data_IF_061841674986
#
_entry.id   IF_061841674986
#
_cell.length_a   1.000
_cell.length_b   1.000
_cell.length_c   1.000
_cell.angle_alpha   90.00
_cell.angle_beta   90.00
_cell.angle_gamma   90.00
#
_symmetry.space_group_name_H-M   'P 1'
#
loop_
_entity.id
_entity.type
_entity.pdbx_description
1 polymer ?
#
# COMPACT_ATOMS: atom_id res chain seq x y z
N UNK A 1 -5.05 6.06 -19.66
CA UNK A 1 -5.74 5.83 -18.47
C UNK A 1 -4.37 5.98 -17.82
N UNK A 2 -4.51 6.74 -16.13
CA UNK A 2 -3.13 6.64 -15.20
C UNK A 2 -2.71 5.28 -14.85
N UNK A 3 -1.58 5.62 -14.36
CA UNK A 3 -0.86 4.67 -13.89
C UNK A 3 -1.07 3.99 -12.69
N UNK A 4 -0.62 3.25 -12.11
CA UNK A 4 -0.95 2.28 -10.59
C UNK A 4 -0.17 3.90 -9.69
N UNK A 5 0.78 4.05 -10.10
CA UNK A 5 2.00 4.75 -8.98
C UNK A 5 1.17 5.81 -9.22
N UNK A 6 0.55 6.44 -10.31
CA UNK A 6 -0.48 7.85 -10.13
C UNK A 6 -1.67 7.62 -9.13
N UNK A 7 -2.55 7.09 -9.89
CA UNK A 7 -3.42 6.56 -8.58
C UNK A 7 -2.93 6.59 -7.44
N UNK A 8 -2.30 6.04 -6.61
CA UNK A 8 -1.95 5.58 -5.36
C UNK A 8 -1.00 7.10 -5.09
N UNK A 9 -0.31 7.81 -5.65
CA UNK A 9 0.03 9.02 -5.67
C UNK A 9 -1.18 9.69 -5.53
N UNK A 10 -2.20 9.99 -5.96
CA UNK A 10 -3.22 10.97 -5.56
C UNK A 10 -3.86 10.76 -4.55
N UNK A 11 -4.32 9.08 -4.21
CA UNK A 11 -4.84 9.39 -3.05
C UNK A 11 -3.94 9.45 -1.96
N UNK A 12 -2.08 9.21 -1.73
CA UNK A 12 -1.41 10.02 -0.87
C UNK A 12 -1.48 8.86 0.39
N UNK A 13 -2.56 8.07 0.79
CA UNK A 13 -2.34 6.95 1.45
C UNK A 13 -2.81 5.74 0.97
N UNK A 14 -2.65 4.35 1.29
CA UNK A 14 -3.05 3.40 1.02
C UNK A 14 -3.36 2.38 2.37
N UNK A 15 -4.73 2.08 2.42
CA UNK A 15 -4.91 1.49 3.76
C UNK A 15 -4.47 -0.23 3.49
N UNK A 16 -3.37 -0.54 4.71
CA UNK A 16 -2.99 -1.79 4.83
C UNK A 16 -3.55 -2.59 5.28
N UNK A 17 -4.49 -3.43 5.01
CA UNK A 17 -5.86 -4.75 5.66
C UNK A 17 -5.25 -5.65 5.45
N UNK A 18 -5.27 -6.31 7.21
CA UNK A 18 -5.94 -7.82 7.56
C UNK A 18 -7.07 -8.21 7.67
N UNK A 19 -7.21 -9.19 7.22
CA UNK A 19 -8.67 -9.67 7.04
C UNK A 19 -9.00 -10.74 7.93
N UNK A 20 -9.34 -11.26 9.07
CA UNK A 20 -9.28 -12.30 9.42
C UNK A 20 -10.51 -13.11 8.49
N UNK A 21 -11.45 -12.83 8.34
CA UNK A 21 -12.89 -13.39 7.87
C UNK A 21 -13.14 -12.85 6.03
N UNK A 22 -12.98 -13.35 5.32
CA UNK A 22 -13.74 -12.74 3.81
C UNK A 22 -15.09 -12.06 4.11
N UNK A 23 -15.94 -12.18 5.00
CA UNK A 23 -17.32 -11.85 4.98
C UNK A 23 -17.18 -10.14 5.05
N UNK A 24 -15.90 -10.02 6.07
CA UNK A 24 -15.53 -8.56 6.34
C UNK A 24 -15.36 -7.67 5.30
N UNK A 25 -14.44 -7.97 3.97
CA UNK A 25 -14.26 -7.56 3.10
C UNK A 25 -15.16 -6.38 2.30
N UNK A 26 -16.47 -7.08 1.86
CA UNK A 26 -17.67 -6.46 1.56
C UNK A 26 -17.90 -4.65 2.41
N UNK A 27 -18.13 -5.19 3.74
CA UNK A 27 -18.32 -3.70 4.54
C UNK A 27 -16.97 -2.47 4.53
N UNK A 28 -15.95 -3.53 4.63
CA UNK A 28 -14.97 -2.97 4.76
C UNK A 28 -14.49 -1.96 3.46
N UNK A 29 -14.74 -2.64 2.36
CA UNK A 29 -14.56 -2.10 0.91
C UNK A 29 -15.84 -0.84 0.96
N UNK A 30 -16.97 -1.17 1.28
CA UNK A 30 -17.86 0.26 1.31
C UNK A 30 -16.97 1.38 2.34
N UNK A 31 -16.65 1.28 3.50
CA UNK A 31 -16.43 2.30 4.51
C UNK A 31 -15.10 2.90 3.61
N UNK A 32 -14.32 2.01 3.14
CA UNK A 32 -12.93 3.05 2.29
C UNK A 32 -13.47 3.80 1.46
N UNK A 33 -14.41 3.46 0.54
CA UNK A 33 -15.16 4.56 -0.95
C UNK A 33 -16.27 5.12 -0.29
N UNK A 34 -16.97 5.18 0.63
CA UNK A 34 -17.53 5.96 1.31
C UNK A 34 -16.98 7.02 2.15
N UNK A 35 -16.11 6.41 2.62
CA UNK A 35 -14.57 7.73 2.88
C UNK A 35 -13.83 8.25 2.15
N UNK A 36 -14.04 8.18 0.83
CA UNK A 36 -13.06 8.79 0.13
C UNK A 36 -12.09 8.41 -0.54
N UNK A 37 -11.52 7.26 0.10
CA UNK A 37 -10.16 6.27 -0.26
C UNK A 37 -10.87 5.14 -0.55
N UNK A 38 -10.91 4.95 -2.44
CA UNK A 38 -11.13 4.16 -2.79
C UNK A 38 -9.80 3.30 -3.10
N UNK A 39 -9.17 2.36 -2.01
CA UNK A 39 -8.20 2.06 -2.47
C UNK A 39 -8.18 1.11 -0.92
N UNK A 40 -7.06 -0.30 -1.04
CA UNK A 40 -6.29 -1.12 0.09
C UNK A 40 -5.65 -1.78 -0.64
N UNK A 41 -4.90 -1.88 -0.06
CA UNK A 41 -3.63 -2.97 0.04
C UNK A 41 -4.04 -4.20 1.26
N UNK A 42 -4.86 -5.39 0.72
CA UNK A 42 -4.91 -6.67 1.37
C UNK A 42 -3.84 -7.33 1.63
N UNK A 43 -3.55 -7.60 3.14
CA UNK A 43 -2.03 -8.50 3.27
C UNK A 43 -2.55 -9.99 3.06
N UNK A 44 -1.42 -10.95 2.13
CA UNK A 44 -1.18 -11.98 2.33
C UNK A 44 -0.93 -12.54 3.78
N UNK A 45 -1.41 -12.85 4.43
CA UNK A 45 -0.87 -13.11 6.30
C UNK A 45 -2.20 -13.85 6.80
N UNK A 46 -3.32 -13.54 5.93
CA UNK A 46 -4.09 -15.01 6.15
C UNK A 46 -4.94 -15.64 5.08
N UNK A 47 -6.18 -16.81 5.54
CA UNK A 47 -6.49 -17.89 4.18
C UNK A 47 -7.42 -16.66 3.64
N UNK A 48 -7.96 -15.74 4.60
CA UNK A 48 -8.74 -15.00 3.85
C UNK A 48 -8.89 -14.01 2.81
N UNK A 49 -7.27 -13.41 2.37
CA UNK A 49 -6.74 -12.38 1.74
C UNK A 49 -7.51 -12.50 0.16
N UNK A 50 -7.02 -13.77 -0.44
CA UNK A 50 -7.83 -14.06 -1.53
C UNK A 50 -8.96 -13.90 -2.13
N UNK A 51 -9.41 -14.40 -1.13
CA UNK A 51 -11.43 -14.20 -1.40
C UNK A 51 -12.00 -13.22 -1.09
N UNK A 52 -10.90 -12.28 -0.08
CA UNK A 52 -11.45 -10.67 0.17
C UNK A 52 -10.75 -9.90 -0.85
N UNK A 53 -9.41 -9.79 -1.45
CA UNK A 53 -9.57 -9.30 -2.62
C UNK A 53 -10.71 -9.17 -3.84
N UNK A 54 -10.94 -10.98 -3.86
CA UNK A 54 -12.51 -11.15 -5.11
C UNK A 54 -13.41 -10.22 -4.80
N UNK A 55 -13.81 -10.18 -3.74
CA UNK A 55 -14.86 -9.76 -2.84
C UNK A 55 -14.91 -7.84 -3.16
N UNK A 56 -13.96 -7.27 -2.59
CA UNK A 56 -13.47 -6.21 -3.07
C UNK A 56 -13.72 -5.35 -4.34
N UNK A 57 -13.02 -6.29 -5.72
CA UNK A 57 -12.84 -5.83 -6.70
C UNK A 57 -14.45 -5.86 -7.17
N UNK A 58 -14.81 -6.76 -7.03
CA UNK A 58 -16.08 -7.43 -7.76
C UNK A 58 -17.56 -6.58 -7.09
N UNK A 59 -17.28 -6.47 -6.14
CA UNK A 59 -18.63 -5.51 -5.73
C UNK A 59 -18.10 -4.00 -5.81
N UNK A 60 -17.01 -3.44 -5.89
CA UNK A 60 -16.67 -2.33 -5.72
C UNK A 60 -15.16 -2.41 -6.92
N UNK A 61 -15.78 -1.91 -8.43
CA UNK A 61 -15.02 -1.89 -9.13
C UNK A 61 -14.12 -0.94 -9.72
N UNK A 62 -14.29 0.08 -9.05
CA UNK A 62 -13.85 1.38 -8.79
C UNK A 62 -12.53 0.96 -7.94
N UNK A 63 -12.65 0.28 -7.11
CA UNK A 63 -11.77 0.49 -5.88
C UNK A 63 -10.34 -0.01 -6.53
N UNK A 64 -8.91 0.78 -6.17
CA UNK A 64 -7.91 0.15 -6.64
C UNK A 64 -7.10 -0.72 -5.34
N UNK A 65 -7.62 -2.27 -5.44
CA UNK A 65 -7.30 -3.24 -4.58
C UNK A 65 -5.57 -3.82 -4.87
N UNK A 66 -4.81 -3.80 -4.14
CA UNK A 66 -3.45 -4.55 -4.00
C UNK A 66 -3.46 -5.63 -3.39
N UNK A 67 -2.75 -6.14 -3.57
CA UNK A 67 -1.94 -7.60 -2.46
C UNK A 67 -0.65 -7.52 -1.68
N UNK A 68 -0.66 -7.39 -0.13
CA UNK A 68 0.43 -7.25 0.31
C UNK A 68 1.04 -8.27 0.96
N UNK A 69 2.21 -8.52 1.68
CA UNK A 69 2.69 -9.15 1.83
C UNK A 69 3.15 -10.41 1.44
N UNK A 70 2.85 -10.42 -0.27
CA UNK A 70 3.49 -11.34 -1.02
C UNK A 70 4.87 -11.70 -0.79
N UNK A 71 5.01 -13.31 -0.41
CA UNK A 71 6.11 -14.02 -0.38
C UNK A 71 6.39 -14.90 -1.52
N UNK A 72 5.41 -15.47 -2.23
CA UNK A 72 5.90 -16.02 -3.40
C UNK A 72 5.02 -15.79 -4.23
N UNK A 73 5.59 -16.77 -5.62
CA UNK A 73 5.25 -16.58 -7.03
C UNK A 73 3.77 -16.87 -6.99
N UNK A 74 3.38 -18.01 -6.29
CA UNK A 74 2.26 -17.99 -6.54
C UNK A 74 0.89 -17.26 -5.39
N UNK A 75 1.54 -17.12 -4.67
CA UNK A 75 0.59 -15.93 -3.91
C UNK A 75 0.74 -14.34 -5.23
N UNK A 76 1.22 -14.33 -6.02
CA UNK A 76 1.41 -13.41 -6.82
C UNK A 76 -0.07 -13.66 -7.60
N UNK A 77 0.31 -14.84 -8.54
CA UNK A 77 -0.59 -15.47 -9.14
C UNK A 77 -2.54 -15.68 -8.83
N UNK A 78 -2.26 -16.09 -7.09
CA UNK A 78 -3.69 -15.63 -6.54
C UNK A 78 -4.50 -14.70 -6.68
N UNK A 79 -3.27 -13.62 -6.03
CA UNK A 79 -4.21 -12.42 -6.00
C UNK A 79 -4.20 -11.50 -7.28
N UNK A 80 -3.59 -11.68 -8.53
CA UNK A 80 -3.79 -11.51 -9.69
C UNK A 80 -5.07 -11.67 -10.40
N UNK A 81 -5.12 -13.02 -10.03
CA UNK A 81 -6.17 -13.89 -10.33
C UNK A 81 -7.89 -13.44 -9.63
N UNK A 82 -7.26 -13.30 -7.88
CA UNK A 82 -8.77 -12.46 -7.60
C UNK A 82 -9.01 -11.09 -7.82
N UNK A 83 -7.88 -10.64 -8.68
CA UNK A 83 -8.55 -8.79 -9.19
C UNK A 83 -7.45 -8.05 -8.63
N UNK A 84 -6.49 -8.41 -7.73
CA UNK A 84 -5.68 -7.30 -7.44
C UNK A 84 -4.90 -6.48 -8.50
N UNK A 85 -4.62 -5.19 -8.18
CA UNK A 85 -3.84 -4.54 -9.58
C UNK A 85 -2.22 -4.01 -9.35
N UNK A 86 -1.94 -4.63 -7.93
CA UNK A 86 -0.38 -4.12 -7.94
C UNK A 86 -0.10 -5.61 -6.83
N UNK A 87 1.01 -5.30 -6.81
CA UNK A 87 1.51 -6.70 -5.50
C UNK A 87 2.81 -5.42 -4.58
N UNK A 88 2.63 -6.03 -3.34
CA UNK A 88 3.69 -5.33 -2.12
C UNK A 88 4.21 -6.54 -1.17
N UNK A 89 5.60 -6.38 -1.66
CA UNK A 89 6.39 -7.40 -0.81
C UNK A 89 6.69 -6.64 0.37
N UNK A 90 6.85 -7.19 1.91
CA UNK A 90 7.87 -6.22 2.71
C UNK A 90 9.05 -6.35 2.55
N UNK A 91 9.77 -6.83 1.71
CA UNK A 91 11.76 -7.09 1.30
C UNK A 91 11.46 -6.76 0.22
N UNK A 92 12.79 -7.02 -0.45
CA UNK A 92 12.88 -7.41 -1.96
C UNK A 92 13.70 -8.62 -1.99
N UNK A 93 12.59 -9.56 -2.97
CA UNK A 93 13.00 -10.83 -3.12
C UNK A 93 13.25 -10.71 -5.14
N UNK A 94 14.09 -10.93 -5.23
CA UNK A 94 14.50 -11.53 -7.10
C UNK A 94 13.87 -11.64 -7.25
N UNK A 95 13.49 -12.84 -7.24
CA UNK A 95 12.92 -13.56 -7.71
C UNK A 95 11.03 -13.51 -8.22
N UNK A 96 10.40 -12.95 -6.88
CA UNK A 96 9.07 -12.90 -6.81
C UNK A 96 9.07 -10.95 -8.00
N UNK A 97 10.37 -10.46 -7.80
CA UNK A 97 10.07 -9.34 -8.41
C UNK A 97 10.31 -9.73 -9.97
N UNK A 98 11.62 -10.25 -10.45
CA UNK A 98 11.80 -10.45 -11.86
C UNK A 98 10.37 -11.34 -12.41
N UNK A 99 10.00 -11.82 -11.32
CA UNK A 99 8.30 -12.60 -12.15
C UNK A 99 7.31 -11.92 -12.97
N UNK A 100 6.95 -10.55 -11.52
CA UNK A 100 6.00 -9.85 -11.95
C UNK A 100 6.60 -8.77 -13.09
N UNK A 101 7.41 -8.74 -13.02
CA UNK A 101 7.93 -7.74 -14.48
C UNK A 101 7.52 -8.36 -15.72
N UNK A 102 8.53 -9.76 -15.15
CA UNK A 102 7.94 -11.00 -17.03
C UNK A 102 6.83 -10.91 -17.43
N UNK A 103 5.94 -10.45 -16.17
CA UNK A 103 4.19 -10.79 -16.34
C UNK A 103 3.69 -9.23 -16.79
N UNK A 104 4.17 -7.85 -16.76
CA UNK A 104 3.85 -6.74 -16.49
C UNK A 104 2.80 -6.28 -15.18
N UNK A 105 2.87 -7.19 -14.01
CA UNK A 105 2.28 -7.08 -12.88
C UNK A 105 3.28 -5.70 -11.92
N UNK A 106 2.45 -4.38 -11.75
CA UNK A 106 2.90 -3.94 -11.05
C UNK A 106 3.52 -4.50 -9.31
N UNK A 107 4.58 -4.25 -9.07
CA UNK A 107 5.33 -4.46 -7.60
C UNK A 107 5.73 -2.99 -6.95
N UNK A 108 5.64 -3.50 -5.80
CA UNK A 108 6.93 -2.29 -5.09
C UNK A 108 7.00 -2.76 -3.46
N UNK A 109 8.62 -3.72 -3.99
CA UNK A 109 9.13 -4.51 -3.13
C UNK A 109 9.51 -3.47 -2.08
N UNK A 110 9.40 -4.09 -1.00
CA UNK A 110 10.38 -3.36 0.37
C UNK A 110 11.71 -3.30 0.65
N UNK A 111 12.42 -2.14 0.51
CA UNK A 111 14.03 -2.03 0.75
C UNK A 111 13.88 -0.92 1.99
N UNK A 112 15.57 -1.37 2.88
CA UNK A 112 15.55 -0.75 3.79
C UNK A 112 17.26 -0.22 3.76
N UNK A 113 18.15 -0.90 2.66
CA UNK A 113 19.15 -0.30 2.39
C UNK A 113 19.89 -0.17 0.97
N UNK A 114 20.48 1.19 0.79
CA UNK A 114 21.11 1.00 -0.48
C UNK A 114 21.40 -0.12 -1.42
N UNK A 115 22.03 -1.21 -0.83
CA UNK A 115 22.06 -2.13 -1.98
C UNK A 115 20.19 -2.78 -2.70
N UNK A 116 19.60 -2.82 -1.73
CA UNK A 116 18.32 -3.10 -2.18
C UNK A 116 17.61 -2.38 -2.93
N UNK A 117 17.56 -1.28 -2.82
CA UNK A 117 17.35 0.01 -3.38
C UNK A 117 18.04 -0.11 -5.00
N UNK A 118 19.55 -0.26 -4.80
CA UNK A 118 20.02 -0.56 -6.29
C UNK A 118 19.98 -1.41 -6.73
N UNK A 119 19.29 -3.13 -6.27
CA UNK A 119 18.65 -4.15 -7.28
C UNK A 119 17.14 -3.75 -7.79
N UNK A 120 16.56 -2.85 -6.97
CA UNK A 120 15.29 -2.22 -7.53
C UNK A 120 15.12 -1.31 -8.96
N UNK A 121 16.08 -0.55 -8.61
CA UNK A 121 16.92 0.74 -10.22
C UNK A 121 17.34 -0.13 -10.63
N UNK A 122 18.26 -1.03 -10.71
CA UNK A 122 18.85 -1.98 -11.82
C UNK A 122 17.95 -2.75 -12.80
N UNK A 123 16.65 -2.77 -12.34
CA UNK A 123 15.49 -3.55 -12.94
C UNK A 123 14.49 -3.14 -13.14
N UNK A 124 14.67 -1.71 -12.87
CA UNK A 124 14.03 -0.12 -13.45
C UNK A 124 12.51 -0.06 -12.70
N UNK A 125 12.79 -0.31 -11.95
CA UNK A 125 11.40 0.03 -10.68
C UNK A 125 11.87 1.44 -10.43
N UNK A 126 10.33 2.01 -10.43
CA UNK A 126 10.17 3.62 -9.91
C UNK A 126 10.00 3.79 -8.09
N UNK A 127 9.50 2.99 -7.86
CA UNK A 127 8.71 3.19 -6.57
C UNK A 127 8.86 1.56 -5.30
N UNK A 128 9.63 1.82 -4.82
CA UNK A 128 9.89 0.59 -3.61
C UNK A 128 9.06 0.99 -2.40
N UNK A 129 8.77 0.20 -1.50
CA UNK A 129 7.92 0.08 -0.16
C UNK A 129 9.42 0.55 0.51
N UNK A 130 9.42 1.02 1.83
CA UNK A 130 10.12 1.70 2.70
C UNK A 130 9.59 0.77 3.78
N UNK A 131 10.01 -0.50 4.48
CA UNK A 131 9.27 -0.74 5.59
C UNK A 131 10.67 -1.66 6.60
N UNK A 132 10.32 -1.81 7.66
CA UNK A 132 9.53 -0.70 8.57
C UNK A 132 9.69 0.57 8.75
N UNK A 133 8.80 1.62 8.33
CA UNK A 133 9.44 2.94 8.14
C UNK A 133 10.24 4.26 9.10
N UNK A 134 9.19 3.53 10.40
CA UNK A 134 9.93 4.15 11.43
C UNK A 134 10.77 3.73 12.28
N UNK A 135 11.15 2.57 12.21
CA UNK A 135 11.86 1.76 12.90
C UNK A 135 13.68 2.07 12.43
N UNK A 136 13.33 2.04 10.66
CA UNK A 136 14.45 2.47 10.22
C UNK A 136 14.65 4.14 10.06
N UNK A 137 14.54 5.21 10.85
CA UNK A 137 15.05 6.19 11.04
C UNK A 137 13.69 6.90 9.63
N UNK A 138 12.70 6.41 9.56
CA UNK A 138 11.22 7.24 8.53
C UNK A 138 12.50 8.51 7.73
N UNK A 139 11.27 9.22 7.74
CA UNK A 139 11.38 10.03 6.24
C UNK A 139 13.07 10.59 6.28
N UNK A 140 13.59 11.07 7.52
CA UNK A 140 15.49 11.03 6.80
C UNK A 140 16.09 10.02 6.44
N UNK A 141 16.10 9.08 6.95
CA UNK A 141 16.77 8.35 5.93
C UNK A 141 16.32 7.92 4.74
N UNK A 142 14.91 7.91 4.41
CA UNK A 142 14.21 8.03 3.01
C UNK A 142 14.70 8.99 2.61
N UNK A 143 15.38 10.11 2.83
CA UNK A 143 15.51 11.40 2.04
C UNK A 143 17.54 11.22 1.76
N UNK A 144 18.20 10.60 2.92
CA UNK A 144 19.23 10.55 2.40
C UNK A 144 19.66 9.46 1.42
N UNK A 145 19.09 8.30 2.04
CA UNK A 145 19.05 7.27 0.37
C UNK A 145 18.26 7.89 -0.43
N UNK A 146 17.29 8.27 -0.97
CA UNK A 146 17.05 9.07 -2.24
C UNK A 146 18.29 9.84 -2.98
N UNK A 147 19.11 9.93 -2.69
CA UNK A 147 19.77 11.58 -2.86
C UNK A 147 20.62 10.71 -4.20
N UNK A 148 21.57 9.24 -4.06
CA UNK A 148 21.88 9.06 -5.25
C UNK A 148 21.19 8.13 -6.43
N UNK A 149 19.47 7.78 -5.77
CA UNK A 149 19.13 7.12 -6.45
C UNK A 149 17.97 7.82 -7.34
N UNK A 150 18.32 8.84 -8.21
CA UNK A 150 17.29 9.99 -9.23
C UNK A 150 16.56 9.16 -9.53
N UNK A 151 14.95 10.04 -9.11
CA UNK A 151 13.82 9.43 -10.37
C UNK A 151 12.64 8.20 -9.74
N UNK A 152 13.86 8.03 -8.26
CA UNK A 152 13.25 7.09 -7.39
C UNK A 152 12.51 7.77 -6.75
N UNK A 153 11.21 7.25 -6.38
CA UNK A 153 10.06 7.02 -5.01
C UNK A 153 10.05 6.23 -4.22
N UNK A 154 9.64 6.38 -2.80
CA UNK A 154 9.22 5.26 -1.75
C UNK A 154 7.84 5.40 -1.49
N UNK A 155 7.29 4.35 -0.88
CA UNK A 155 6.22 3.76 -0.32
C UNK A 155 6.24 3.19 1.07
N UNK A 156 6.66 4.85 2.12
CA UNK A 156 7.05 3.69 3.53
C UNK A 156 5.49 3.61 3.76
N UNK A 157 5.86 2.94 5.15
CA UNK A 157 4.80 1.86 5.70
C UNK A 157 5.41 1.12 6.95
N UNK A 158 4.67 1.53 8.04
CA UNK A 158 5.34 0.81 9.52
C UNK A 158 5.33 2.15 9.99
N UNK A 159 4.43 2.01 11.95
CA UNK A 159 4.82 3.22 12.46
C UNK A 159 3.79 4.81 11.36
N UNK A 160 3.68 4.50 10.01
CA UNK A 160 2.89 5.83 9.59
C UNK A 160 1.15 5.96 10.53
N UNK A 161 1.02 6.75 10.75
CA UNK A 161 -0.22 7.51 11.37
C UNK A 161 -0.39 8.90 11.12
N UNK A 162 -1.64 8.99 11.39
CA UNK A 162 -1.92 11.09 11.23
C UNK A 162 -1.20 11.59 12.01
N UNK A 163 -0.38 11.16 12.93
CA UNK A 163 0.54 12.27 13.64
C UNK A 163 1.64 12.71 12.83
N UNK A 164 2.34 11.73 12.26
CA UNK A 164 3.14 12.12 11.39
C UNK A 164 3.13 12.17 9.94
N UNK A 165 2.19 11.77 9.47
CA UNK A 165 1.75 12.01 7.82
C UNK A 165 2.23 13.00 7.21
N UNK A 166 1.93 14.40 7.55
CA UNK A 166 2.59 15.37 6.95
C UNK A 166 4.20 15.07 7.09
N UNK A 167 4.91 14.61 8.08
CA UNK A 167 6.49 14.97 7.81
C UNK A 167 7.13 14.05 6.45
N UNK A 168 5.90 13.23 6.02
CA UNK A 168 6.47 11.99 5.07
C UNK A 168 5.62 12.75 3.50
N UNK A 169 4.76 13.01 3.80
CA UNK A 169 3.74 13.56 2.80
C UNK A 169 4.63 14.95 1.92
N UNK A 170 4.61 15.63 3.07
CA UNK A 170 5.58 17.58 2.71
C UNK A 170 6.70 16.58 1.65
N UNK A 171 7.52 15.15 1.65
CA UNK A 171 8.93 15.41 0.81
C UNK A 171 8.29 14.63 -0.51
N UNK A 172 9.37 15.06 -0.86
CA UNK A 172 8.84 15.09 -3.03
C UNK A 172 9.15 13.67 -3.24
N UNK A 173 9.89 12.51 -2.25
CA UNK A 173 10.52 11.60 -2.55
C UNK A 173 9.29 10.69 -2.45
N UNK A 174 8.18 10.79 -1.62
CA UNK A 174 7.22 9.49 -1.20
C UNK A 174 5.80 10.02 -2.29
N UNK A 175 5.54 9.46 -2.57
CA UNK A 175 4.46 9.06 -3.72
C UNK A 175 2.68 9.07 -2.79
N UNK A 176 2.94 7.99 -2.01
CA UNK A 176 1.69 7.99 -0.74
C UNK A 176 2.40 6.90 0.60
N UNK A 177 2.25 7.15 1.70
CA UNK A 177 2.47 6.38 2.75
C UNK A 177 1.17 5.07 3.27
N UNK A 178 1.83 4.05 2.84
CA UNK A 178 1.26 2.67 3.70
C UNK A 178 0.72 2.99 5.48
N UNK A 179 -0.46 2.35 5.76
CA UNK A 179 -0.93 2.83 7.28
C UNK A 179 -2.37 2.16 7.60
N UNK A 180 -2.00 1.40 8.71
CA UNK A 180 -3.49 0.69 9.23
C UNK A 180 -4.68 0.81 9.97
N UNK A 181 -3.96 2.61 10.71
CA UNK A 181 -4.51 2.97 11.86
C UNK A 181 -5.98 3.63 11.62
N UNK A 182 -6.62 3.67 10.21
CA UNK A 182 -8.29 3.58 10.06
C UNK A 182 -8.83 2.09 9.77
N UNK A 183 -7.67 1.35 9.84
CA UNK A 183 -8.59 -0.10 9.23
C UNK A 183 -7.82 -1.17 10.49
N UNK A 184 -8.30 -0.46 11.48
CA UNK A 184 -7.37 -1.89 12.21
C UNK A 184 -8.14 -2.90 12.82
N UNK A 185 -7.57 -4.03 12.71
CA UNK A 185 -8.19 -5.50 12.77
C UNK A 185 -9.36 -5.46 14.06
N UNK A 186 -8.96 -5.39 15.20
CA UNK A 186 -9.77 -5.04 16.07
C UNK A 186 -11.46 -4.28 15.71
N UNK A 187 -11.28 -2.80 15.27
CA UNK A 187 -12.26 -2.14 14.16
C UNK A 187 -13.25 -3.31 13.76
N UNK A 188 -12.74 -3.94 12.57
CA UNK A 188 -12.89 -4.46 11.74
C UNK A 188 -13.61 -6.19 12.37
N UNK A 189 -12.99 -6.64 12.62
CA UNK A 189 -13.62 -7.68 13.76
C UNK A 189 -14.84 -7.09 14.75
N UNK A 190 -14.92 -5.80 15.52
CA UNK A 190 -16.54 -5.72 15.96
C UNK A 190 -17.38 -5.09 14.79
N UNK A 191 -17.36 -5.03 13.92
CA UNK A 191 -18.13 -4.81 12.97
C UNK A 191 -18.36 -3.07 12.73
N UNK A 192 -17.25 -2.42 13.63
CA UNK A 192 -17.30 -0.57 13.71
C UNK A 192 -16.69 0.08 12.16
N UNK A 193 -17.65 -0.27 10.85
CA UNK A 193 -17.53 0.25 9.63
C UNK A 193 -18.19 1.75 9.74
N UNK A 194 -18.87 2.07 10.60
CA UNK A 194 -19.06 3.71 10.38
C UNK A 194 -17.70 4.68 10.91
N UNK A 195 -17.21 3.92 12.18
CA UNK A 195 -15.60 4.42 12.39
C UNK A 195 -14.83 4.52 11.63
N UNK A 196 -14.17 3.35 10.90
CA UNK A 196 -13.56 3.04 10.06
C UNK A 196 -13.59 4.71 9.04
N UNK A 197 -15.24 4.42 8.37
CA UNK A 197 -15.43 5.19 6.95
C UNK A 197 -15.10 6.81 7.96
N UNK A 198 -15.31 6.82 9.13
CA UNK A 198 -15.44 8.37 9.64
C UNK A 198 -13.72 8.64 9.81
N UNK A 199 -12.62 7.75 10.09
CA UNK A 199 -11.31 7.78 10.13
C UNK A 199 -10.70 7.79 8.83
N UNK A 200 -11.42 7.16 7.97
CA UNK A 200 -10.81 7.45 6.74
C UNK A 200 -11.35 8.45 6.14
N UNK A 201 -12.66 9.33 5.99
CA UNK A 201 -12.64 10.91 5.89
C UNK A 201 -11.86 11.72 6.47
N UNK A 202 -11.38 11.60 7.62
CA UNK A 202 -10.23 12.10 8.67
C UNK A 202 -8.67 12.20 7.63
N UNK A 203 -8.35 10.79 7.03
CA UNK A 203 -7.44 10.82 6.55
C UNK A 203 -6.81 11.35 5.16
N UNK A 204 -8.32 11.02 4.66
CA UNK A 204 -8.54 12.09 2.87
C UNK A 204 -8.43 13.46 3.36
N UNK A 205 -8.72 13.76 3.99
CA UNK A 205 -8.77 15.56 4.65
C UNK A 205 -7.44 15.83 4.41
N UNK A 206 -6.85 15.32 5.71
CA UNK A 206 -5.33 15.37 6.04
C UNK A 206 -4.45 15.34 4.79
N UNK A 207 -4.58 14.40 4.20
CA UNK A 207 -3.65 14.36 2.53
C UNK A 207 -3.94 15.23 2.00
N UNK A 208 -5.34 15.75 1.67
CA UNK A 208 -5.61 17.45 1.10
C UNK A 208 -4.83 18.41 1.66
N UNK A 209 -4.97 18.44 2.99
CA UNK A 209 -4.36 19.83 3.99
C UNK A 209 -3.14 19.63 3.66
N UNK A 210 -2.59 18.68 3.61
CA UNK A 210 -1.07 18.30 3.47
C UNK A 210 -0.33 18.93 1.92
N UNK A 211 -1.12 18.57 0.73
CA UNK A 211 -0.47 18.99 -0.91
C UNK A 211 -0.77 20.08 -1.03
N UNK A 212 -2.46 20.82 -0.32
CA UNK A 212 -2.26 22.04 -1.17
C UNK A 212 -1.76 23.30 -0.59
N UNK A 213 -0.34 22.87 0.43
CA UNK A 213 0.10 23.79 0.86
C UNK A 213 1.68 24.08 0.11
#
# INVERSE_FOLDING_TARGET
MSTVTEKISTLGVVPVVVLEDAKDAAPLAKALVEGGLPCAEVTFRTDAAEESIKIMTSEYPDMFVGAGTVLTIEQVDRAVAAGAKFIVSPGFDPEIVDYCLSKEIPIFPGCITPSEVAQAVKRGLKVVKFFPAEQFGGVATIKAMAAPYVGLKFMPTGGVSAKNLESYLSCDKIVACGGSWMVKGDLVKAGKFDEIKAMTEEAVKLVAEIRNK
#
